data_IF_319880727737
#
_entry.id   IF_319880727737
#
_cell.length_a   1.000
_cell.length_b   1.000
_cell.length_c   1.000
_cell.angle_alpha   90.00
_cell.angle_beta   90.00
_cell.angle_gamma   90.00
#
_symmetry.space_group_name_H-M   'P 1'
#
loop_
_entity.id
_entity.type
_entity.pdbx_description
1 polymer ?
#
# COMPACT_ATOMS: atom_id res chain seq x y z
N UNK A 1 9.15 -9.82 10.00
CA UNK A 1 8.85 -10.26 11.44
C UNK A 1 7.68 -10.47 11.67
N UNK A 2 7.05 -11.58 11.93
CA UNK A 2 5.73 -11.42 12.80
C UNK A 2 5.73 -11.98 13.71
N UNK A 3 4.50 -11.64 14.37
CA UNK A 3 4.05 -12.22 16.45
C UNK A 3 2.95 -11.74 16.15
N UNK A 4 2.12 -12.56 16.73
CA UNK A 4 0.80 -12.54 17.54
C UNK A 4 0.50 -13.15 18.94
N UNK A 5 -0.06 -12.38 19.50
CA UNK A 5 -0.85 -12.67 21.24
C UNK A 5 -2.23 -13.37 21.58
N UNK A 6 -1.95 -13.82 22.49
CA UNK A 6 -3.52 -14.73 22.56
C UNK A 6 -4.77 -13.05 22.87
N UNK A 7 -3.90 -12.30 22.99
CA UNK A 7 -4.54 -11.03 23.56
C UNK A 7 -5.35 -10.56 22.06
N UNK A 8 -5.25 -11.08 21.24
CA UNK A 8 -5.52 -10.44 19.72
C UNK A 8 -4.55 -9.03 18.79
N UNK A 9 -3.75 -9.07 19.76
CA UNK A 9 -2.63 -8.31 19.14
C UNK A 9 -1.82 -8.76 18.25
N UNK A 10 -0.91 -8.38 16.98
CA UNK A 10 -0.46 -8.49 16.03
C UNK A 10 0.25 -7.57 15.49
N UNK A 11 1.57 -7.86 15.27
CA UNK A 11 2.66 -6.91 14.36
C UNK A 11 3.19 -8.17 13.36
N UNK A 12 3.49 -7.03 12.15
CA UNK A 12 4.60 -7.53 10.65
C UNK A 12 5.91 -6.22 11.10
N UNK A 13 7.20 -6.57 10.45
CA UNK A 13 7.80 -5.61 10.13
C UNK A 13 8.54 -6.33 9.42
N UNK A 14 8.95 -5.55 7.90
CA UNK A 14 9.83 -5.39 7.06
C UNK A 14 10.89 -4.36 7.06
N UNK A 15 12.33 -4.63 6.66
CA UNK A 15 13.38 -3.90 6.11
C UNK A 15 14.24 -4.63 5.12
N UNK A 16 14.72 -3.39 4.37
CA UNK A 16 15.16 -3.51 3.46
C UNK A 16 16.40 -2.44 3.01
N UNK A 17 17.79 -3.37 2.62
CA UNK A 17 18.45 -2.15 2.25
C UNK A 17 19.35 -2.42 1.35
N UNK A 18 19.26 -1.41 0.12
CA UNK A 18 19.71 -1.16 -0.85
C UNK A 18 21.28 -1.06 -0.70
N UNK A 19 22.68 -1.48 -1.49
CA UNK A 19 23.91 -1.27 -1.67
C UNK A 19 24.66 -1.49 -2.84
N UNK A 20 25.73 -0.89 -2.98
CA UNK A 20 26.27 -1.27 -4.49
C UNK A 20 26.54 0.14 -5.64
N UNK A 21 26.54 -0.39 -6.49
CA UNK A 21 27.32 0.73 -7.38
C UNK A 21 26.36 0.83 -8.67
N UNK A 22 26.18 2.01 -9.49
CA UNK A 22 25.56 2.67 -10.61
C UNK A 22 25.91 3.65 -10.84
N UNK A 23 26.36 3.25 -12.02
CA UNK A 23 27.44 3.77 -12.59
C UNK A 23 28.44 5.19 -11.91
N UNK A 24 28.41 6.33 -11.70
CA UNK A 24 29.24 6.50 -10.71
C UNK A 24 29.12 6.81 -9.59
N UNK A 25 27.58 6.61 -9.16
CA UNK A 25 27.12 6.43 -8.02
C UNK A 25 27.40 5.44 -7.31
N UNK A 26 27.25 6.22 -5.25
CA UNK A 26 26.76 4.46 -4.84
C UNK A 26 25.61 4.20 -3.73
N UNK A 27 25.14 3.48 -4.73
CA UNK A 27 23.74 3.50 -3.66
C UNK A 27 23.67 2.79 -2.69
N UNK A 28 23.06 3.95 -1.30
CA UNK A 28 23.11 3.74 -0.23
C UNK A 28 21.10 4.32 0.45
N UNK A 29 20.48 3.32 -0.29
CA UNK A 29 18.86 3.13 0.28
C UNK A 29 18.16 2.20 1.00
N UNK A 30 17.19 2.40 1.59
CA UNK A 30 16.79 1.88 2.63
C UNK A 30 15.10 1.77 2.51
N UNK A 31 14.39 0.82 3.11
CA UNK A 31 13.12 0.56 2.93
C UNK A 31 12.42 -0.45 4.35
N UNK A 32 11.75 0.33 4.82
CA UNK A 32 11.17 -0.08 6.25
C UNK A 32 9.45 -0.22 6.19
N UNK A 33 8.84 -1.21 6.53
CA UNK A 33 7.13 -1.42 6.77
C UNK A 33 7.10 -1.79 7.88
N UNK A 34 6.37 -1.33 8.52
CA UNK A 34 5.46 -2.19 9.89
C UNK A 34 4.04 -1.98 9.93
N UNK A 35 3.28 -3.14 10.32
CA UNK A 35 1.64 -2.95 10.58
C UNK A 35 1.64 -3.82 12.10
N UNK A 36 0.84 -3.34 13.07
CA UNK A 36 -0.08 -3.76 13.88
C UNK A 36 -0.68 -3.51 14.19
N UNK A 37 -1.52 -4.28 14.90
CA UNK A 37 -3.10 -4.30 14.90
C UNK A 37 -3.92 -5.25 15.91
N UNK A 38 -4.87 -5.44 16.03
CA UNK A 38 -5.67 -5.85 17.51
C UNK A 38 -7.19 -6.85 16.67
N UNK A 39 -7.53 -7.71 16.95
CA UNK A 39 -8.53 -8.59 16.55
C UNK A 39 -9.72 -8.46 17.80
N UNK A 40 -10.78 -8.48 17.51
CA UNK A 40 -11.71 -8.17 18.71
C UNK A 40 -12.91 -9.68 18.16
N UNK A 41 -12.11 -10.48 18.57
CA UNK A 41 -13.09 -11.75 18.37
C UNK A 41 -14.19 -11.86 18.87
N UNK A 42 -14.43 -11.75 20.04
CA UNK A 42 -15.43 -11.90 20.77
C UNK A 42 -16.93 -10.96 20.37
N UNK A 43 -16.24 -9.97 19.64
CA UNK A 43 -17.61 -8.61 19.27
C UNK A 43 -17.94 -9.51 17.79
N UNK A 44 -19.22 -9.19 17.53
CA UNK A 44 -20.18 -9.32 16.31
C UNK A 44 -19.01 -8.39 15.30
N UNK A 45 -18.89 -9.31 14.10
CA UNK A 45 -18.30 -8.65 13.23
C UNK A 45 -16.76 -9.00 12.83
N UNK A 46 -16.47 -9.37 14.47
CA UNK A 46 -14.75 -9.51 14.78
C UNK A 46 -14.13 -8.38 13.99
N UNK A 47 -14.33 -7.30 14.50
CA UNK A 47 -13.69 -6.05 13.90
C UNK A 47 -12.00 -6.48 14.01
N UNK A 48 -11.59 -5.54 13.26
CA UNK A 48 -9.85 -5.97 13.63
C UNK A 48 -9.46 -4.17 13.00
N UNK A 49 -8.68 -3.64 14.00
CA UNK A 49 -8.37 -2.55 13.13
C UNK A 49 -6.76 -2.49 13.48
N UNK A 50 -5.98 -1.85 12.75
CA UNK A 50 -4.29 -1.96 12.08
C UNK A 50 -4.07 -0.36 12.10
N UNK A 51 -2.70 -0.20 12.32
CA UNK A 51 -2.33 0.91 11.82
C UNK A 51 -0.92 0.69 10.66
N UNK A 52 -0.53 0.57 10.20
CA UNK A 52 0.95 0.35 9.08
C UNK A 52 1.70 1.60 8.66
N UNK A 53 2.65 1.77 8.66
CA UNK A 53 3.49 2.62 8.46
C UNK A 53 4.62 2.25 7.24
N UNK A 54 4.92 2.46 6.05
CA UNK A 54 6.02 2.02 5.35
C UNK A 54 6.98 3.51 4.56
N UNK A 55 8.01 3.27 5.08
CA UNK A 55 8.95 4.55 4.65
C UNK A 55 9.80 4.03 3.74
N UNK A 56 10.23 4.84 2.48
CA UNK A 56 11.26 4.03 1.56
C UNK A 56 12.33 5.78 1.22
N UNK A 57 13.13 5.72 1.33
CA UNK A 57 14.30 6.40 0.86
C UNK A 57 14.20 7.15 -0.31
N UNK A 58 14.75 8.51 -0.46
CA UNK A 58 14.63 9.31 -1.92
C UNK A 58 15.84 9.91 -1.52
N UNK A 59 16.16 10.70 -2.47
CA UNK A 59 17.51 11.40 -2.72
C UNK A 59 17.50 12.49 -2.98
N UNK A 60 17.63 13.57 -1.90
CA UNK A 60 17.83 15.23 -2.19
C UNK A 60 18.67 15.53 -2.81
N UNK A 61 19.73 14.88 -3.24
CA UNK A 61 20.90 15.32 -3.92
C UNK A 61 21.36 14.61 -4.90
N UNK A 62 20.82 14.17 -6.41
CA UNK A 62 21.69 13.70 -7.76
C UNK A 62 22.92 13.70 -7.75
N UNK A 63 23.86 14.90 -7.32
CA UNK A 63 25.15 15.25 -7.65
C UNK A 63 26.06 14.86 -6.66
N UNK A 64 25.86 14.62 -5.11
CA UNK A 64 26.61 13.80 -4.08
C UNK A 64 27.15 12.73 -4.72
N UNK A 65 27.06 12.12 -5.47
CA UNK A 65 27.61 10.49 -6.14
C UNK A 65 26.89 9.53 -5.21
N UNK A 66 25.99 9.99 -4.35
CA UNK A 66 24.87 8.81 -3.58
C UNK A 66 23.35 8.23 -3.98
N UNK A 67 23.36 7.40 -4.51
CA UNK A 67 22.04 6.97 -5.04
C UNK A 67 21.15 6.77 -3.54
N UNK A 68 20.55 7.78 -3.43
CA UNK A 68 19.29 6.95 -1.77
C UNK A 68 18.27 6.62 -2.45
N UNK A 69 17.57 6.91 -3.23
CA UNK A 69 16.29 6.62 -3.45
C UNK A 69 16.43 5.07 -4.02
N UNK A 70 15.13 4.51 -2.41
CA UNK A 70 15.31 3.03 -2.82
C UNK A 70 14.33 2.36 -3.91
N UNK A 71 14.49 1.69 -4.41
CA UNK A 71 13.67 1.09 -5.68
C UNK A 71 13.12 0.30 -5.07
N UNK A 72 12.15 -0.45 -4.36
CA UNK A 72 11.50 -1.36 -4.06
C UNK A 72 12.23 -2.55 -4.09
N UNK A 73 10.78 -3.25 -4.02
CA UNK A 73 11.09 -5.01 -3.85
C UNK A 73 10.36 -5.73 -4.95
N UNK A 74 10.95 -6.26 -5.52
CA UNK A 74 10.19 -7.21 -6.43
C UNK A 74 8.82 -8.05 -5.56
N UNK A 75 7.33 -7.95 -6.32
CA UNK A 75 5.99 -8.05 -5.69
C UNK A 75 5.85 -7.53 -4.18
N UNK A 76 6.61 -6.69 -4.01
CA UNK A 76 5.85 -5.67 -2.83
C UNK A 76 4.83 -4.38 -3.16
N UNK A 77 4.36 -5.09 -4.94
CA UNK A 77 3.56 -3.72 -5.49
C UNK A 77 2.33 -4.25 -4.66
N UNK A 78 1.32 -3.24 -4.56
CA UNK A 78 -0.03 -3.24 -3.50
C UNK A 78 -0.15 -4.06 -2.03
N UNK A 79 1.11 -4.58 -1.83
CA UNK A 79 0.94 -4.79 -0.63
C UNK A 79 1.44 -3.77 0.43
N UNK A 80 2.06 -3.22 0.77
CA UNK A 80 2.31 -2.11 1.40
C UNK A 80 2.14 -0.39 1.25
N UNK A 81 1.14 -0.53 0.41
CA UNK A 81 0.52 1.26 0.03
C UNK A 81 -0.79 0.57 -1.10
N UNK A 82 -1.37 1.99 -0.90
CA UNK A 82 -2.81 2.26 -1.35
C UNK A 82 -2.72 1.53 -2.91
N UNK A 83 -4.01 1.58 -3.42
CA UNK A 83 -4.49 0.33 -4.31
C UNK A 83 -5.06 1.05 -5.79
N UNK A 84 -5.11 2.48 -5.55
CA UNK A 84 -5.00 2.69 -6.93
C UNK A 84 -4.05 3.29 -7.86
N UNK A 85 -2.99 2.11 -7.33
CA UNK A 85 -1.75 2.34 -7.78
C UNK A 85 -0.54 3.47 -8.32
N UNK A 86 -1.17 4.64 -7.71
CA UNK A 86 -0.07 6.14 -7.85
C UNK A 86 1.13 6.27 -7.16
N UNK A 87 1.21 4.84 -6.07
CA UNK A 87 2.42 4.90 -5.58
C UNK A 87 3.79 3.96 -5.76
N UNK A 88 4.61 3.81 -5.40
CA UNK A 88 5.08 2.84 -5.05
C UNK A 88 6.23 2.40 -3.93
N UNK A 89 6.94 1.85 -3.33
CA UNK A 89 7.31 1.57 -2.38
C UNK A 89 8.94 2.34 -2.56
N UNK A 90 8.65 3.85 -2.95
CA UNK A 90 9.76 4.44 -3.50
C UNK A 90 9.99 5.97 -3.10
N UNK A 91 11.17 6.57 -2.44
CA UNK A 91 10.65 7.95 -2.13
C UNK A 91 9.28 8.25 -1.20
N UNK A 92 8.79 7.89 -0.15
CA UNK A 92 7.93 7.54 0.43
C UNK A 92 7.75 7.35 2.02
N UNK A 93 6.58 8.01 2.25
CA UNK A 93 6.04 8.34 4.30
C UNK A 93 4.96 7.62 3.91
N UNK A 94 4.23 6.64 3.99
CA UNK A 94 2.82 6.07 3.81
C UNK A 94 2.06 5.91 5.58
N UNK A 95 1.64 6.47 5.85
CA UNK A 95 0.46 6.69 6.85
C UNK A 95 -0.59 5.59 6.98
N UNK A 96 -0.82 4.59 7.30
CA UNK A 96 -2.08 3.74 7.21
C UNK A 96 -3.30 3.00 8.20
N UNK A 97 -4.28 3.20 8.20
CA UNK A 97 -5.39 2.85 8.96
C UNK A 97 -6.27 2.09 8.45
N UNK A 98 -6.41 0.94 9.00
CA UNK A 98 -7.28 -0.31 8.49
C UNK A 98 -8.46 -0.49 9.49
N UNK A 99 -9.71 -0.49 8.94
CA UNK A 99 -10.74 -1.28 9.59
C UNK A 99 -11.16 -2.81 8.94
N UNK A 100 -11.14 -4.11 9.08
CA UNK A 100 -12.36 -4.84 8.49
C UNK A 100 -12.63 -5.65 9.63
N UNK A 101 -13.72 -5.93 8.93
CA UNK A 101 -14.94 -6.47 9.50
C UNK A 101 -15.57 -7.88 8.82
N UNK A 102 -16.26 -8.40 9.49
CA UNK A 102 -17.02 -9.81 8.88
C UNK A 102 -18.65 -10.06 9.39
N UNK A 103 -18.96 -8.81 8.76
CA UNK A 103 -20.48 -8.90 9.31
C UNK A 103 -21.32 -9.82 9.28
N UNK A 104 -21.15 -10.81 8.33
CA UNK A 104 -21.95 -12.07 7.56
C UNK A 104 -20.88 -13.00 7.47
N UNK A 105 -21.54 -14.41 7.43
CA UNK A 105 -20.35 -15.68 7.30
C UNK A 105 -19.75 -15.71 5.92
N UNK A 106 -18.52 -15.85 5.33
CA UNK A 106 -18.03 -15.55 4.18
C UNK A 106 -17.95 -13.87 3.67
N UNK A 107 -18.38 -13.08 4.08
CA UNK A 107 -18.16 -11.37 3.84
C UNK A 107 -17.30 -10.95 4.98
N UNK A 108 -16.43 -10.72 3.78
CA UNK A 108 -15.28 -9.47 4.79
C UNK A 108 -15.19 -7.93 3.79
N UNK A 109 -15.53 -6.92 4.99
CA UNK A 109 -15.18 -5.27 3.94
C UNK A 109 -14.41 -4.70 4.92
N UNK A 110 -13.57 -4.52 4.25
CA UNK A 110 -12.14 -3.44 4.60
C UNK A 110 -12.30 -2.06 3.79
N UNK A 111 -12.07 -1.48 5.05
CA UNK A 111 -11.49 0.08 4.94
C UNK A 111 -10.18 0.89 5.20
N UNK A 112 -9.67 1.54 4.22
CA UNK A 112 -7.93 1.41 4.23
C UNK A 112 -8.07 3.10 3.73
N UNK A 113 -7.22 3.64 5.10
CA UNK A 113 -7.33 5.40 5.21
C UNK A 113 -5.67 5.16 5.04
N UNK A 114 -4.81 6.20 3.87
CA UNK A 114 -3.60 6.69 3.76
C UNK A 114 -3.65 7.86 3.59
N UNK A 115 -2.39 8.07 4.21
CA UNK A 115 -1.83 9.54 4.31
C UNK A 115 -0.40 9.52 3.81
N UNK A 116 -0.31 9.88 2.32
CA UNK A 116 0.82 9.83 1.21
C UNK A 116 1.97 11.09 1.72
N UNK A 117 3.25 10.92 1.71
CA UNK A 117 3.89 11.53 1.72
C UNK A 117 5.44 11.10 0.94
N UNK A 118 6.34 12.31 0.42
CA UNK A 118 7.72 12.44 0.14
C UNK A 118 8.48 12.12 0.75
N UNK A 119 9.27 11.08 1.33
CA UNK A 119 10.59 11.03 2.22
C UNK A 119 11.41 12.05 2.27
N UNK A 120 11.46 12.49 0.57
CA UNK A 120 12.48 13.36 0.30
C UNK A 120 11.72 14.88 -0.70
N UNK A 121 11.70 15.60 -0.40
CA UNK A 121 10.75 16.95 -0.63
C UNK A 121 11.63 17.48 -2.26
N UNK A 122 12.78 17.01 -2.28
CA UNK A 122 13.47 17.36 -3.73
C UNK A 122 13.40 15.94 -4.96
N UNK A 123 13.18 14.72 -4.48
CA UNK A 123 13.17 13.73 -5.47
C UNK A 123 11.30 13.64 -5.76
N UNK A 124 11.45 12.57 -6.82
CA UNK A 124 10.26 12.83 -7.59
C UNK A 124 9.28 11.68 -6.71
N UNK A 125 8.15 11.79 -6.60
CA UNK A 125 7.16 11.32 -6.75
C UNK A 125 7.14 10.20 -7.75
N UNK A 126 6.73 8.57 -7.26
CA UNK A 126 7.09 7.24 -7.74
C UNK A 126 6.21 7.13 -8.97
N UNK A 127 4.80 7.90 -9.05
CA UNK A 127 4.17 8.03 -10.47
C UNK A 127 4.70 8.38 -11.65
N UNK A 128 5.55 9.35 -11.78
CA UNK A 128 6.15 9.86 -12.61
C UNK A 128 7.69 10.56 -12.18
N UNK A 129 8.96 10.06 -11.63
CA UNK A 129 9.76 10.39 -10.96
C UNK A 129 10.02 11.82 -11.50
N UNK A 130 10.57 11.72 -13.03
CA UNK A 130 11.21 12.17 -14.27
C UNK A 130 10.58 13.72 -14.30
N UNK A 131 8.86 13.72 -13.98
CA UNK A 131 8.23 15.16 -14.30
C UNK A 131 7.58 15.28 -13.09
N UNK A 132 6.99 14.59 -12.04
CA UNK A 132 6.54 15.34 -11.26
C UNK A 132 7.53 15.03 -10.03
N UNK A 133 8.64 16.50 -9.90
CA UNK A 133 9.80 16.21 -9.49
C UNK A 133 9.66 17.87 -8.75
N UNK A 134 9.65 18.53 -7.86
CA UNK A 134 10.51 19.87 -7.53
C UNK A 134 11.89 19.92 -7.09
N UNK A 135 12.83 20.73 -7.86
CA UNK A 135 14.30 20.42 -7.11
C UNK A 135 14.35 21.48 -6.40
N UNK A 136 13.81 22.33 -6.06
CA UNK A 136 13.56 23.38 -4.87
C UNK A 136 13.12 23.08 -3.41
N UNK A 137 12.08 22.05 -3.51
CA UNK A 137 11.49 21.19 -2.82
C UNK A 137 10.18 22.41 -2.05
N UNK A 138 9.81 23.52 -2.87
CA UNK A 138 8.98 24.90 -2.41
C UNK A 138 7.49 24.10 -2.83
N UNK A 139 7.07 22.86 -3.29
CA UNK A 139 6.14 21.85 -3.26
C UNK A 139 5.68 21.25 -1.97
N UNK A 140 6.70 21.03 -1.37
CA UNK A 140 6.35 20.57 0.25
C UNK A 140 6.50 18.86 0.19
N UNK A 141 6.31 17.96 0.98
CA UNK A 141 6.18 16.57 0.65
C UNK A 141 4.33 15.88 0.70
N UNK A 142 3.50 16.40 0.92
CA UNK A 142 2.21 15.79 0.71
C UNK A 142 1.79 16.12 -0.45
N UNK A 143 2.00 14.14 -1.03
CA UNK A 143 1.45 13.79 -2.01
C UNK A 143 0.11 13.98 -2.12
N UNK A 144 -0.81 13.13 -1.15
CA UNK A 144 -2.55 12.94 -0.92
C UNK A 144 -2.51 12.27 -0.06
N UNK A 145 -4.33 12.22 0.05
CA UNK A 145 -4.59 11.00 0.89
C UNK A 145 -5.36 9.76 0.03
N UNK A 146 -5.50 8.81 0.70
CA UNK A 146 -6.63 7.70 -0.07
C UNK A 146 -7.58 6.96 0.96
N UNK A 147 -8.72 7.07 0.28
CA UNK A 147 -9.55 5.95 1.45
C UNK A 147 -9.93 4.82 0.12
N UNK A 148 -9.85 3.59 0.57
CA UNK A 148 -9.92 2.18 0.30
C UNK A 148 -11.17 1.61 0.50
N UNK A 149 -12.08 1.14 -0.04
CA UNK A 149 -13.39 0.24 0.54
C UNK A 149 -13.49 -0.81 -0.53
N UNK A 150 -12.99 -1.76 0.43
CA UNK A 150 -13.48 -3.42 -0.15
C UNK A 150 -14.38 -3.89 0.45
N UNK A 151 -15.34 -4.78 -0.37
CA UNK A 151 -15.86 -5.89 -0.08
C UNK A 151 -15.27 -7.28 -0.58
N UNK A 152 -14.90 -8.34 0.18
CA UNK A 152 -14.68 -9.67 -0.62
C UNK A 152 -15.83 -10.78 0.09
N UNK A 153 -16.57 -11.29 -1.39
CA UNK A 153 -17.23 -12.58 -0.50
C UNK A 153 -16.99 -13.92 -1.23
N UNK A 154 -16.81 -14.88 -0.68
CA UNK A 154 -16.55 -16.42 -0.66
C UNK A 154 -17.65 -17.38 -0.62
N UNK A 155 -18.51 -17.63 -2.00
CA UNK A 155 -19.27 -18.88 -1.88
C UNK A 155 -18.67 -20.07 -2.84
N UNK A 156 -18.94 -21.12 -2.47
CA UNK A 156 -19.27 -22.73 -2.56
C UNK A 156 -19.77 -22.33 -3.80
N UNK A 157 -19.34 -22.89 -5.26
CA UNK A 157 -20.06 -23.52 -6.01
C UNK A 157 -19.96 -24.80 -6.33
N UNK A 158 -20.96 -25.72 -6.65
CA UNK A 158 -20.94 -26.70 -7.13
C UNK A 158 -21.87 -27.25 -8.20
N UNK A 159 -21.12 -27.73 -9.27
CA UNK A 159 -21.68 -27.88 -10.52
C UNK A 159 -21.66 -29.55 -10.60
N UNK A 160 -22.18 -30.44 -12.06
CA UNK A 160 -22.41 -31.31 -12.36
C UNK A 160 -20.76 -31.84 -13.02
N UNK A 161 -19.90 -31.11 -13.15
CA UNK A 161 -18.58 -31.03 -13.87
C UNK A 161 -17.34 -30.50 -12.94
N UNK A 162 -18.03 -29.64 -12.37
CA UNK A 162 -16.73 -28.93 -11.71
C UNK A 162 -17.38 -28.76 -9.79
N UNK A 163 -16.45 -28.73 -8.89
CA UNK A 163 -16.12 -27.97 -7.66
C UNK A 163 -15.67 -26.95 -7.70
N UNK A 164 -15.62 -25.83 -6.66
CA UNK A 164 -14.85 -25.48 -5.83
C UNK A 164 -15.48 -23.85 -5.53
N UNK A 165 -14.81 -22.56 -5.09
CA UNK A 165 -14.86 -21.50 -4.51
C UNK A 165 -14.68 -20.34 -5.45
N UNK A 166 -15.78 -19.76 -5.73
CA UNK A 166 -15.58 -18.54 -6.03
C UNK A 166 -15.47 -17.03 -4.75
N UNK A 167 -13.91 -16.90 -5.46
CA UNK A 167 -14.33 -15.11 -4.51
C UNK A 167 -14.80 -13.64 -5.37
N UNK A 168 -15.84 -13.36 -4.57
CA UNK A 168 -15.82 -11.88 -5.78
C UNK A 168 -15.05 -10.84 -4.51
N UNK A 169 -14.60 -9.89 -5.44
CA UNK A 169 -14.41 -8.73 -4.68
C UNK A 169 -15.05 -7.42 -5.59
N UNK A 170 -15.70 -6.61 -4.45
CA UNK A 170 -16.06 -5.20 -5.47
C UNK A 170 -14.52 -4.19 -4.02
N UNK A 171 -14.72 -2.95 -5.39
CA UNK A 171 -13.87 -1.70 -4.77
C UNK A 171 -13.94 -0.92 -5.17
N UNK A 172 -14.35 0.38 -4.18
CA UNK A 172 -14.32 2.13 -4.31
C UNK A 172 -13.30 2.74 -3.59
N UNK A 173 -12.66 3.23 -4.61
CA UNK A 173 -11.45 3.61 -4.07
C UNK A 173 -11.08 5.32 -4.14
N UNK A 174 -10.81 5.80 -3.81
CA UNK A 174 -10.65 7.63 -4.05
C UNK A 174 -9.60 8.27 -3.50
N UNK A 175 -8.59 8.92 -4.21
CA UNK A 175 -7.43 9.86 -3.95
C UNK A 175 -7.69 10.95 -3.84
N UNK A 176 -7.43 12.36 -2.67
CA UNK A 176 -7.27 13.34 -2.82
C UNK A 176 -6.18 14.08 -2.94
N UNK A 177 -5.75 15.09 -3.80
CA UNK A 177 -4.74 15.31 -3.59
C UNK A 177 -4.14 16.48 -3.00
N UNK A 178 -2.74 16.67 -2.34
CA UNK A 178 -2.34 16.91 -1.48
C UNK A 178 -1.65 18.30 -2.72
N UNK A 179 -0.75 19.15 -1.25
CA UNK A 179 -0.30 20.28 -1.56
C UNK A 179 1.21 19.70 -3.21
N UNK A 180 1.64 18.70 -2.80
CA UNK A 180 2.72 18.34 -3.66
C UNK A 180 1.83 18.15 -5.23
N UNK A 181 1.17 17.22 -5.14
CA UNK A 181 0.28 16.62 -6.51
C UNK A 181 -0.16 18.05 -6.94
N UNK A 182 -1.28 18.88 -6.47
CA UNK A 182 -1.25 19.75 -6.67
C UNK A 182 -0.28 20.59 -7.60
N UNK A 183 0.60 20.97 -7.38
CA UNK A 183 1.74 22.20 -7.41
C UNK A 183 2.50 21.13 -9.10
N UNK A 184 3.17 19.93 -8.70
CA UNK A 184 3.77 19.12 -9.42
C UNK A 184 3.12 18.49 -10.75
N UNK A 185 2.08 18.09 -10.36
CA UNK A 185 1.26 17.00 -11.13
C UNK A 185 -0.19 17.55 -11.73
N UNK A 186 -1.46 17.27 -10.93
CA UNK A 186 -2.02 17.99 -11.49
C UNK A 186 -3.45 18.30 -10.20
N UNK A 187 -3.83 19.58 -10.21
CA UNK A 187 -5.33 19.73 -9.07
C UNK A 187 -6.29 19.08 -8.97
N UNK A 188 -6.05 17.32 -8.97
CA UNK A 188 -7.24 16.32 -9.69
C UNK A 188 -7.42 15.12 -8.55
N UNK A 189 -8.60 14.76 -8.02
CA UNK A 189 -8.98 13.44 -7.48
C UNK A 189 -8.60 12.68 -8.16
N UNK A 190 -8.64 11.12 -7.69
CA UNK A 190 -8.55 10.37 -8.40
C UNK A 190 -9.41 9.11 -8.18
N UNK A 191 -10.57 8.71 -8.51
CA UNK A 191 -11.45 7.31 -8.26
C UNK A 191 -11.09 5.90 -8.69
N UNK A 192 -11.47 5.16 -8.24
CA UNK A 192 -10.90 4.17 -8.87
C UNK A 192 -12.03 2.83 -8.37
N UNK A 193 -12.27 2.01 -9.42
CA UNK A 193 -13.47 0.97 -8.78
C UNK A 193 -13.48 -0.02 -9.88
N UNK A 194 -13.71 -1.17 -9.26
CA UNK A 194 -13.40 -2.38 -9.90
C UNK A 194 -13.96 -3.67 -9.06
N UNK A 195 -13.99 -4.42 -9.81
CA UNK A 195 -14.81 -6.02 -9.79
C UNK A 195 -13.54 -7.41 -10.46
N UNK A 196 -13.32 -7.57 -9.02
CA UNK A 196 -12.46 -8.90 -9.47
C UNK A 196 -13.00 -10.68 -8.78
N UNK A 197 -13.08 -11.36 -9.96
CA UNK A 197 -13.81 -12.92 -9.86
C UNK A 197 -12.36 -13.76 -9.54
N UNK A 198 -12.07 -14.53 -9.10
CA UNK A 198 -11.26 -15.35 -8.50
C UNK A 198 -12.23 -16.80 -8.45
N UNK A 199 -11.94 -17.64 -9.52
CA UNK A 199 -12.27 -19.12 -9.04
C UNK A 199 -11.19 -20.13 -8.99
N UNK A 200 -11.20 -21.18 -7.87
CA UNK A 200 -10.81 -22.27 -7.14
C UNK A 200 -11.03 -23.46 -7.45
N UNK A 201 -10.75 -24.17 -8.97
CA UNK A 201 -11.29 -25.87 -8.64
C UNK A 201 -10.50 -26.76 -7.62
N UNK A 202 -11.45 -27.40 -6.98
CA UNK A 202 -10.78 -28.25 -6.36
C UNK A 202 -10.70 -29.52 -7.07
N UNK A 203 -9.47 -30.03 -7.61
CA UNK A 203 -9.40 -31.29 -8.12
C UNK A 203 -8.87 -32.42 -6.93
N UNK A 204 -9.99 -33.01 -6.86
CA UNK A 204 -9.77 -34.48 -6.08
C UNK A 204 -8.82 -35.29 -6.85
N UNK A 205 -8.06 -35.68 -5.64
CA UNK A 205 -6.81 -36.56 -6.21
C UNK A 205 -7.42 -38.11 -6.29
#
# INVERSE_FOLDING_TARGET
MYGSFPSGFYYDLTAVRESGDFGRDTIAAWGGHVKSGWKFAELPGKPELSFEYSYASGDGDPEDGRRKTFSGVFGSRDKMYGRINLFDWRNLKNSQFNLEISPLPKLSLLAEFHDFKLAEKRDGWSLNPSLYRDPSGAAGDEVGRELDLIATWETSITGKAFAGRLTVQLGACRFWAGNFAQKVAADKNANWFFCQLQYRIDIQP
#
